data_IF_377770672932
#
_entry.id   IF_377770672932
#
_cell.length_a   1.000
_cell.length_b   1.000
_cell.length_c   1.000
_cell.angle_alpha   90.00
_cell.angle_beta   90.00
_cell.angle_gamma   90.00
#
_symmetry.space_group_name_H-M   'P 1'
#
loop_
_entity.id
_entity.type
_entity.pdbx_description
1 polymer ?
#
# COMPACT_ATOMS: atom_id res chain seq x y z
N UNK A 1 3.01 -5.95 5.58
CA UNK A 1 3.86 -5.67 4.71
C UNK A 1 5.28 -4.75 5.22
N UNK A 2 4.79 -3.63 5.53
CA UNK A 2 5.84 -2.47 6.23
C UNK A 2 6.42 -2.80 7.23
N UNK A 3 5.23 -3.59 8.21
CA UNK A 3 6.20 -4.02 10.02
C UNK A 3 6.91 -5.27 9.53
N UNK A 4 6.65 -6.00 8.71
CA UNK A 4 7.73 -7.24 7.97
C UNK A 4 8.90 -6.67 7.74
N UNK A 5 8.65 -5.68 6.63
CA UNK A 5 10.10 -5.00 6.15
C UNK A 5 10.73 -4.32 7.35
N UNK A 6 10.34 -3.55 8.31
CA UNK A 6 10.54 -3.19 9.95
C UNK A 6 11.82 -4.06 10.32
N UNK A 7 10.89 -5.38 10.32
CA UNK A 7 11.60 -6.34 11.11
C UNK A 7 12.73 -7.00 10.34
N UNK A 8 12.58 -7.74 8.94
CA UNK A 8 13.41 -7.80 8.60
C UNK A 8 14.63 -7.23 8.50
N UNK A 9 14.57 -5.74 8.16
CA UNK A 9 15.44 -5.07 8.01
C UNK A 9 16.48 -4.65 9.14
N UNK A 10 15.67 -4.29 10.37
CA UNK A 10 16.09 -4.58 11.93
C UNK A 10 17.32 -6.17 11.71
N UNK A 11 16.82 -6.87 11.79
CA UNK A 11 17.51 -8.38 11.75
C UNK A 11 18.61 -8.49 11.34
N UNK A 12 18.54 -8.05 10.27
CA UNK A 12 19.69 -7.84 8.98
C UNK A 12 21.05 -7.12 9.61
N UNK A 13 20.66 -5.78 9.45
CA UNK A 13 21.16 -4.96 9.87
C UNK A 13 21.44 -4.42 11.26
N UNK A 14 21.52 -5.90 12.37
CA UNK A 14 21.49 -5.27 13.61
C UNK A 14 22.48 -5.23 14.83
N UNK A 15 22.52 -3.62 14.98
CA UNK A 15 23.57 -3.15 15.70
C UNK A 15 23.43 -4.08 16.94
N UNK A 16 23.84 -4.37 17.42
CA UNK A 16 24.39 -5.08 18.98
C UNK A 16 23.46 -5.14 20.01
N UNK A 17 22.20 -4.88 19.75
CA UNK A 17 20.78 -5.09 20.48
C UNK A 17 20.48 -6.64 20.34
N UNK A 18 20.20 -6.97 21.48
CA UNK A 18 19.76 -8.07 22.04
C UNK A 18 18.32 -8.65 21.18
N UNK A 19 18.58 -9.64 20.29
CA UNK A 19 17.72 -10.38 18.82
C UNK A 19 16.35 -10.17 19.58
N UNK A 20 16.07 -10.37 20.86
CA UNK A 20 14.55 -10.10 21.39
C UNK A 20 13.96 -9.36 21.40
N UNK A 21 14.61 -7.65 21.34
CA UNK A 21 14.18 -6.38 21.54
C UNK A 21 13.72 -5.88 19.94
N UNK A 22 14.36 -6.65 18.99
CA UNK A 22 14.21 -6.13 18.04
C UNK A 22 13.31 -6.83 17.05
N UNK A 23 13.16 -8.27 17.71
CA UNK A 23 11.30 -9.14 16.89
C UNK A 23 10.55 -8.18 17.64
N UNK A 24 10.33 -8.45 19.11
CA UNK A 24 9.47 -7.38 20.03
C UNK A 24 9.15 -5.91 19.00
N UNK A 25 10.22 -5.47 18.76
CA UNK A 25 9.71 -3.75 18.07
C UNK A 25 8.78 -3.91 17.03
N UNK A 26 8.89 -4.69 16.21
CA UNK A 26 7.71 -5.12 15.02
C UNK A 26 6.06 -5.19 15.50
N UNK A 27 6.21 -6.23 16.47
CA UNK A 27 4.44 -5.98 17.00
C UNK A 27 4.56 -4.69 17.73
N UNK A 28 5.43 -4.08 17.97
CA UNK A 28 5.50 -2.75 18.91
C UNK A 28 4.96 -1.46 17.89
N UNK A 29 5.80 -1.79 17.20
CA UNK A 29 5.30 -0.73 15.41
C UNK A 29 4.23 -0.91 15.42
N UNK A 30 3.69 -2.00 15.45
CA UNK A 30 2.13 -2.07 14.82
C UNK A 30 1.07 -1.57 15.80
N UNK A 31 1.27 -1.91 17.54
CA UNK A 31 0.47 -1.51 18.29
C UNK A 31 0.46 0.05 18.67
N UNK A 32 1.88 0.30 18.26
CA UNK A 32 1.37 1.57 18.63
C UNK A 32 1.30 2.83 17.35
N UNK A 33 1.30 2.21 16.34
CA UNK A 33 1.12 2.81 14.96
C UNK A 33 -0.55 2.34 14.64
N UNK A 34 -1.13 1.77 14.84
CA UNK A 34 -2.53 1.68 15.02
C UNK A 34 -3.23 2.42 15.94
N UNK A 35 -2.47 2.30 17.76
CA UNK A 35 -3.31 3.18 18.69
C UNK A 35 -3.16 4.63 18.49
N UNK A 36 -1.75 5.33 18.06
CA UNK A 36 -1.62 6.88 18.25
C UNK A 36 -2.26 7.41 16.63
N UNK A 37 -2.54 6.28 15.77
CA UNK A 37 -3.08 6.56 14.23
C UNK A 37 -4.93 7.04 14.20
N UNK A 38 -5.24 5.78 15.43
CA UNK A 38 -6.50 5.73 15.75
C UNK A 38 -6.99 6.86 16.36
N UNK A 39 -6.11 7.54 17.45
CA UNK A 39 -7.12 8.69 18.23
C UNK A 39 -6.61 9.87 17.30
N UNK A 40 -5.59 10.01 16.50
CA UNK A 40 -5.08 10.99 15.52
C UNK A 40 -6.54 11.19 14.57
N UNK A 41 -6.81 10.19 14.06
CA UNK A 41 -7.61 10.08 12.66
C UNK A 41 -9.40 10.63 13.75
N UNK A 42 -9.52 9.83 14.71
CA UNK A 42 -10.82 10.52 15.46
C UNK A 42 -10.69 12.19 15.60
N UNK A 43 -9.38 12.58 16.20
CA UNK A 43 -9.43 14.17 16.77
C UNK A 43 -9.48 14.88 15.48
N UNK A 44 -8.65 14.43 14.00
CA UNK A 44 -8.73 15.05 13.14
C UNK A 44 -9.90 15.24 12.18
N UNK A 45 -10.90 13.62 12.36
CA UNK A 45 -12.27 13.23 12.08
C UNK A 45 -13.38 14.63 12.23
N UNK A 46 -12.91 14.64 13.77
CA UNK A 46 -14.01 15.91 14.72
C UNK A 46 -13.31 17.13 15.20
N UNK A 47 -12.85 17.62 14.48
CA UNK A 47 -11.97 18.93 14.96
C UNK A 47 -12.78 20.21 13.92
N UNK A 48 -12.67 19.53 12.37
CA UNK A 48 -13.22 20.56 11.49
C UNK A 48 -14.85 20.73 11.83
N UNK A 49 -15.56 21.41 12.43
CA UNK A 49 -16.81 22.00 12.08
C UNK A 49 -17.42 21.87 10.92
N UNK A 50 -18.85 21.28 10.45
CA UNK A 50 -19.24 21.17 8.95
C UNK A 50 -19.54 22.92 8.64
N UNK A 51 -19.63 23.77 9.26
CA UNK A 51 -19.98 24.89 8.77
C UNK A 51 -19.20 26.16 8.21
N UNK A 52 -17.57 25.04 8.41
CA UNK A 52 -16.25 26.30 7.93
C UNK A 52 -16.27 25.53 5.99
N UNK A 53 -16.34 27.13 6.00
CA UNK A 53 -15.79 27.70 4.16
C UNK A 53 -14.42 26.57 3.19
N UNK A 54 -13.44 26.39 4.59
CA UNK A 54 -12.49 25.83 4.10
C UNK A 54 -11.96 24.68 4.82
N UNK A 55 -13.03 23.87 4.77
CA UNK A 55 -13.40 22.09 5.52
C UNK A 55 -12.31 21.25 4.96
N UNK A 56 -11.94 21.39 3.83
CA UNK A 56 -11.37 20.31 2.92
C UNK A 56 -9.71 20.58 3.22
N UNK A 57 -9.51 22.20 3.06
CA UNK A 57 -7.96 22.11 3.57
C UNK A 57 -7.64 21.77 5.18
N UNK A 58 -8.67 22.26 5.85
CA UNK A 58 -8.41 22.17 7.34
C UNK A 58 -8.11 20.49 7.43
N UNK A 59 -8.98 19.41 6.64
CA UNK A 59 -8.54 18.04 6.30
C UNK A 59 -7.49 17.85 5.78
N UNK A 60 -6.50 18.17 5.10
CA UNK A 60 -5.78 17.83 4.08
C UNK A 60 -4.53 17.48 4.92
N UNK A 61 -4.65 19.45 5.36
CA UNK A 61 -3.68 19.68 6.24
C UNK A 61 -3.73 18.50 7.65
N UNK A 62 -4.18 18.65 8.23
CA UNK A 62 -4.83 17.51 9.67
C UNK A 62 -3.82 16.41 9.31
N UNK A 63 -4.67 15.65 8.08
CA UNK A 63 -4.18 14.70 8.15
C UNK A 63 -2.85 13.91 7.28
N UNK A 64 -2.62 15.41 6.06
CA UNK A 64 -1.08 15.15 5.29
C UNK A 64 0.09 15.57 6.19
N UNK A 65 -0.16 16.68 6.76
CA UNK A 65 0.57 16.88 7.58
C UNK A 65 1.32 16.49 9.18
N UNK A 66 0.19 15.52 9.72
CA UNK A 66 0.40 14.92 10.91
C UNK A 66 1.10 13.28 10.46
N UNK A 67 0.41 12.97 9.11
CA UNK A 67 0.96 11.91 8.36
C UNK A 67 2.90 12.02 8.19
N UNK A 68 2.91 13.17 7.51
CA UNK A 68 4.39 13.83 7.29
C UNK A 68 4.97 14.10 8.83
N UNK A 69 4.44 14.57 10.24
CA UNK A 69 5.09 14.32 11.16
C UNK A 69 5.27 13.39 11.48
N UNK A 70 4.35 11.93 11.51
CA UNK A 70 4.60 11.22 12.13
C UNK A 70 5.56 9.91 11.16
N UNK A 71 5.24 9.91 9.86
CA UNK A 71 6.91 9.62 8.91
C UNK A 71 8.29 9.76 9.81
N UNK A 72 8.63 11.40 9.25
CA UNK A 72 9.60 11.80 10.26
C UNK A 72 9.98 11.87 11.56
N UNK A 73 8.96 11.71 12.71
CA UNK A 73 9.12 11.57 14.07
C UNK A 73 9.60 10.34 14.69
N UNK A 74 8.99 9.50 14.03
CA UNK A 74 8.53 8.10 14.12
C UNK A 74 10.45 7.53 14.16
N UNK A 75 10.51 8.11 13.17
CA UNK A 75 12.24 7.88 12.57
C UNK A 75 13.31 8.09 13.81
N UNK A 76 12.85 9.52 14.47
CA UNK A 76 13.78 10.37 15.73
C UNK A 76 13.81 9.38 16.99
N UNK A 77 11.96 8.90 17.08
CA UNK A 77 11.63 8.31 18.55
C UNK A 77 12.26 6.91 18.31
N UNK A 78 12.74 6.38 17.51
CA UNK A 78 13.08 4.84 17.55
C UNK A 78 12.41 4.09 16.35
N UNK A 79 11.07 4.50 16.21
CA UNK A 79 10.33 3.22 15.46
C UNK A 79 10.01 3.37 14.42
N UNK A 80 10.94 3.01 13.65
CA UNK A 80 10.77 3.74 12.14
C UNK A 80 9.61 2.89 11.18
N UNK A 81 9.14 1.64 11.66
CA UNK A 81 8.09 1.12 11.16
C UNK A 81 6.52 1.83 11.55
N UNK A 82 6.79 2.50 12.74
CA UNK A 82 5.35 2.98 13.17
C UNK A 82 4.90 3.96 12.66
N UNK A 83 5.61 5.66 12.07
CA UNK A 83 5.14 6.48 11.35
C UNK A 83 4.16 6.57 10.16
N UNK A 84 4.73 5.42 9.02
CA UNK A 84 4.04 5.20 8.02
C UNK A 84 2.63 4.08 8.14
N UNK A 85 2.35 3.91 9.53
CA UNK A 85 1.11 3.18 9.82
C UNK A 85 0.63 4.09 10.87
N UNK A 86 0.86 5.03 11.24
CA UNK A 86 -0.07 6.29 11.69
C UNK A 86 -0.31 7.20 10.56
N UNK A 87 0.21 7.22 9.55
CA UNK A 87 -0.42 8.31 8.49
C UNK A 87 -1.64 7.19 7.55
N UNK A 88 -0.98 5.97 7.88
CA UNK A 88 -2.37 5.20 6.73
C UNK A 88 -3.29 4.68 7.89
N UNK A 89 -3.66 4.80 9.22
CA UNK A 89 -4.44 4.29 10.37
C UNK A 89 -5.07 5.76 10.17
N UNK A 90 -4.74 7.10 10.59
CA UNK A 90 -4.91 8.12 10.89
C UNK A 90 -6.16 8.41 9.77
N UNK A 91 -5.56 8.38 8.13
CA UNK A 91 -6.22 8.63 7.35
C UNK A 91 -7.59 7.81 7.00
N UNK A 92 -7.44 6.53 7.32
CA UNK A 92 -8.53 5.59 7.25
C UNK A 92 -9.65 5.89 8.56
N UNK A 93 -9.48 6.52 9.77
CA UNK A 93 -10.33 6.78 10.36
C UNK A 93 -10.55 7.92 10.63
N UNK A 94 -10.27 8.73 9.95
CA UNK A 94 -10.78 10.00 9.59
C UNK A 94 -11.69 9.80 8.43
N UNK A 95 -11.54 9.44 7.42
CA UNK A 95 -11.85 8.72 6.58
C UNK A 95 -13.46 8.31 6.62
N UNK A 96 -13.56 7.23 7.72
CA UNK A 96 -14.74 6.66 8.27
C UNK A 96 -15.42 7.68 9.14
N UNK A 97 -14.99 8.23 10.13
CA UNK A 97 -15.56 9.72 10.92
C UNK A 97 -16.11 10.67 9.97
N UNK A 98 -15.83 10.98 8.56
CA UNK A 98 -16.36 12.21 7.74
C UNK A 98 -17.22 11.53 6.84
N UNK A 99 -17.24 10.23 6.62
CA UNK A 99 -18.77 9.35 6.02
C UNK A 99 -19.80 9.11 7.38
N UNK A 100 -19.62 9.28 8.49
CA UNK A 100 -20.58 9.53 9.61
C UNK A 100 -21.47 10.59 9.69
N UNK A 101 -20.53 11.22 9.59
CA UNK A 101 -20.81 13.09 9.66
C UNK A 101 -21.94 13.21 8.59
N UNK A 102 -22.65 12.67 7.79
CA UNK A 102 -23.29 12.61 6.72
C UNK A 102 -22.06 13.31 5.67
N UNK A 103 -21.91 12.01 4.80
CA UNK A 103 -21.14 12.70 3.94
C UNK A 103 -21.33 13.15 2.58
N UNK A 104 -21.15 13.73 1.86
CA UNK A 104 -21.05 13.53 0.11
C UNK A 104 -20.19 14.70 -0.68
N UNK A 105 -20.34 15.43 -0.33
CA UNK A 105 -19.02 16.64 -1.07
C UNK A 105 -17.75 17.14 -0.52
N UNK A 106 -16.95 16.97 0.28
CA UNK A 106 -16.20 17.19 0.93
C UNK A 106 -15.12 15.63 1.19
N UNK A 107 -15.35 15.11 1.54
CA UNK A 107 -14.87 13.45 1.72
C UNK A 107 -14.40 13.46 0.23
N UNK A 108 -15.09 13.20 -1.13
CA UNK A 108 -14.38 13.11 -2.19
C UNK A 108 -13.73 14.13 -2.62
N UNK A 109 -13.72 15.68 -2.19
CA UNK A 109 -12.30 16.78 -2.47
C UNK A 109 -11.45 16.66 -1.78
N UNK A 110 -11.08 16.13 -0.30
CA UNK A 110 -9.85 15.30 -0.02
C UNK A 110 -8.95 15.00 -0.37
N UNK A 111 -9.76 13.28 -0.95
CA UNK A 111 -9.16 12.47 -1.94
C UNK A 111 -8.72 12.87 -3.43
N UNK A 112 -9.52 13.71 -4.37
CA UNK A 112 -9.10 14.73 -5.47
C UNK A 112 -7.69 15.49 -4.90
N UNK A 113 -7.62 16.18 -3.50
CA UNK A 113 -6.35 16.87 -3.44
C UNK A 113 -5.21 15.64 -3.34
N UNK A 114 -5.56 14.67 -2.62
CA UNK A 114 -4.39 13.44 -2.40
C UNK A 114 -3.63 12.99 -4.28
N UNK A 115 -5.06 12.84 -4.78
CA UNK A 115 -4.60 11.92 -5.88
C UNK A 115 -3.74 13.16 -6.44
N UNK A 116 -4.58 14.36 -6.91
CA UNK A 116 -3.45 15.13 -7.61
C UNK A 116 -1.78 15.52 -7.02
N UNK A 117 -1.93 15.22 -5.83
CA UNK A 117 -0.68 15.51 -5.28
C UNK A 117 0.24 14.20 -5.81
N UNK A 118 -0.41 13.39 -5.55
CA UNK A 118 0.06 11.80 -6.23
C UNK A 118 0.04 11.52 -7.91
N UNK A 119 -0.30 12.03 -8.63
CA UNK A 119 -0.03 12.48 -9.64
C UNK A 119 1.29 13.30 -9.81
N UNK A 120 2.04 14.16 -9.05
CA UNK A 120 3.15 14.50 -9.23
C UNK A 120 4.18 13.75 -8.61
N UNK A 121 4.01 13.22 -7.55
CA UNK A 121 5.01 12.50 -6.49
C UNK A 121 4.82 11.33 -7.12
N UNK A 122 4.51 10.61 -7.91
CA UNK A 122 4.38 9.05 -8.69
C UNK A 122 5.72 9.11 -9.46
N UNK A 123 5.75 10.01 -10.40
CA UNK A 123 6.77 10.19 -11.22
C UNK A 123 8.10 10.53 -10.55
N UNK A 124 8.23 11.39 -9.51
CA UNK A 124 9.25 12.26 -8.84
C UNK A 124 10.05 10.72 -8.10
N UNK A 125 8.91 9.38 -7.36
CA UNK A 125 9.45 8.42 -6.64
C UNK A 125 9.86 7.81 -7.27
N UNK A 126 9.64 7.12 -8.88
CA UNK A 126 10.19 6.25 -9.57
C UNK A 126 11.16 6.95 -10.00
N UNK A 127 11.52 8.36 -10.67
CA UNK A 127 12.53 8.57 -11.20
C UNK A 127 13.62 8.66 -10.26
N UNK A 128 13.52 8.99 -8.33
CA UNK A 128 14.51 9.18 -7.49
C UNK A 128 14.93 7.34 -7.66
N UNK A 129 13.99 6.71 -7.50
CA UNK A 129 14.39 5.26 -7.26
C UNK A 129 15.20 5.02 -8.57
N UNK A 130 15.03 5.39 -9.70
CA UNK A 130 15.84 5.48 -11.11
C UNK A 130 17.55 5.79 -10.51
N UNK A 131 17.43 6.53 -10.19
CA UNK A 131 18.62 7.78 -9.83
C UNK A 131 19.79 7.10 -8.36
N UNK A 132 18.95 6.25 -8.03
CA UNK A 132 19.42 5.40 -6.85
C UNK A 132 20.35 3.98 -7.05
N UNK A 133 19.81 3.39 -8.73
CA UNK A 133 20.43 2.54 -9.28
C UNK A 133 21.72 2.92 -9.99
N UNK A 134 22.89 2.06 -9.37
CA UNK A 134 24.55 1.51 -9.76
C UNK A 134 24.67 1.12 -10.43
N UNK A 135 24.00 1.20 -12.23
CA UNK A 135 24.19 -0.22 -13.07
C UNK A 135 25.58 -1.11 -13.43
N UNK A 136 26.50 0.16 -12.83
CA UNK A 136 28.29 -0.40 -12.92
C UNK A 136 28.06 -1.65 -12.00
N UNK A 137 27.54 -1.46 -10.60
CA UNK A 137 27.96 -2.49 -9.86
C UNK A 137 27.09 -3.85 -10.16
N UNK A 138 26.04 -3.74 -11.34
CA UNK A 138 25.25 -4.49 -11.60
C UNK A 138 25.81 -5.94 -12.28
N UNK A 139 26.78 -6.77 -11.26
CA UNK A 139 27.15 -8.41 -12.00
C UNK A 139 25.78 -8.75 -12.78
N UNK A 140 26.08 -9.36 -13.29
CA UNK A 140 24.75 -10.18 -14.30
C UNK A 140 24.56 -11.63 -13.13
N UNK A 141 25.34 -12.46 -12.78
CA UNK A 141 25.51 -12.95 -11.06
C UNK A 141 24.29 -12.56 -10.52
N UNK A 142 24.31 -11.54 -10.13
CA UNK A 142 23.58 -10.87 -9.14
C UNK A 142 22.03 -10.81 -10.04
N UNK A 143 21.94 -10.16 -11.13
CA UNK A 143 20.59 -10.38 -12.01
C UNK A 143 20.32 -11.44 -11.93
N UNK A 144 20.98 -12.21 -12.54
CA UNK A 144 20.50 -13.74 -12.56
C UNK A 144 20.06 -14.66 -11.30
N UNK A 145 20.68 -13.86 -9.89
CA UNK A 145 20.36 -14.92 -8.75
C UNK A 145 18.79 -13.95 -8.71
N UNK A 146 18.42 -12.55 -8.75
CA UNK A 146 18.07 -11.86 -8.69
C UNK A 146 16.56 -12.13 -9.37
N UNK A 147 16.13 -12.71 -10.21
CA UNK A 147 15.05 -12.81 -11.24
C UNK A 147 15.02 -14.49 -10.40
N UNK A 148 15.71 -15.32 -10.52
CA UNK A 148 15.60 -16.66 -9.66
C UNK A 148 14.67 -16.09 -8.23
N UNK A 149 15.31 -15.44 -7.40
CA UNK A 149 14.39 -15.11 -5.92
C UNK A 149 13.23 -14.75 -6.32
N UNK A 150 12.92 -13.72 -7.43
CA UNK A 150 11.63 -13.75 -7.99
C UNK A 150 10.72 -14.25 -7.95
N UNK A 151 11.59 -14.92 -9.40
CA UNK A 151 10.46 -16.40 -10.08
C UNK A 151 9.72 -16.83 -8.56
N UNK A 152 10.53 -17.61 -7.99
CA UNK A 152 10.30 -18.65 -6.76
C UNK A 152 9.57 -17.89 -5.96
N UNK A 153 9.79 -16.71 -5.23
CA UNK A 153 8.74 -15.78 -4.63
C UNK A 153 7.54 -15.98 -5.05
N UNK A 154 7.39 -15.79 -6.32
CA UNK A 154 6.09 -15.30 -7.27
C UNK A 154 4.88 -16.69 -7.18
N UNK A 155 5.95 -17.94 -7.44
CA UNK A 155 5.20 -19.32 -7.14
C UNK A 155 4.68 -19.55 -5.93
N UNK A 156 5.41 -19.49 -4.99
CA UNK A 156 5.30 -19.43 -3.61
C UNK A 156 4.01 -18.40 -3.24
N UNK A 157 3.92 -17.48 -4.06
CA UNK A 157 2.56 -15.85 -4.01
C UNK A 157 1.18 -17.10 -4.32
N UNK A 158 1.42 -17.45 -5.19
CA UNK A 158 0.26 -17.94 -6.11
C UNK A 158 -0.54 -18.93 -5.52
N UNK A 159 0.62 -20.13 -4.69
CA UNK A 159 0.10 -21.29 -4.18
C UNK A 159 -0.12 -21.06 -2.62
N UNK A 160 0.08 -19.78 -1.86
CA UNK A 160 -0.28 -19.27 -0.52
C UNK A 160 -1.62 -18.79 -1.34
N UNK A 161 -1.85 -17.83 -1.74
CA UNK A 161 -3.19 -17.32 -2.77
C UNK A 161 -4.66 -17.97 -2.88
N UNK A 162 -3.84 -19.16 -3.84
CA UNK A 162 -4.78 -20.28 -3.92
C UNK A 162 -4.92 -20.90 -2.97
N UNK A 163 -4.30 -21.36 -2.10
CA UNK A 163 -4.71 -21.72 -0.82
C UNK A 163 -5.68 -20.99 0.27
N UNK A 164 -5.53 -19.90 0.27
CA UNK A 164 -6.22 -19.25 1.39
C UNK A 164 -7.67 -19.07 0.22
N UNK A 165 -7.49 -19.19 -0.97
CA UNK A 165 -8.94 -18.95 -1.93
C UNK A 165 -9.88 -20.50 -1.63
N UNK A 166 -9.21 -21.77 -1.54
CA UNK A 166 -9.66 -23.05 -1.50
C UNK A 166 -11.06 -23.09 -0.26
N UNK A 167 -11.30 -21.97 0.39
CA UNK A 167 -12.07 -21.68 1.52
C UNK A 167 -13.44 -20.88 0.86
N UNK A 168 -13.20 -20.29 -0.25
CA UNK A 168 -13.90 -19.01 -0.63
C UNK A 168 -14.89 -19.89 -1.48
N UNK A 169 -16.36 -19.70 -2.06
CA UNK A 169 -16.93 -19.86 -2.92
C UNK A 169 -16.83 -19.40 -4.16
N UNK A 170 -15.09 -19.38 -4.56
CA UNK A 170 -14.49 -18.56 -6.07
C UNK A 170 -14.29 -19.94 -6.77
N UNK A 171 -14.59 -19.57 -8.34
CA UNK A 171 -14.91 -20.71 -9.21
C UNK A 171 -12.62 -20.44 -9.57
N UNK A 172 -12.28 -21.98 -10.15
CA UNK A 172 -10.78 -21.84 -10.51
C UNK A 172 -10.62 -20.33 -11.08
N UNK A 173 -11.39 -20.12 -12.63
CA UNK A 173 -11.01 -18.91 -13.03
C UNK A 173 -11.11 -17.78 -12.16
N UNK A 174 -11.95 -17.77 -11.12
CA UNK A 174 -11.50 -16.27 -10.63
C UNK A 174 -10.17 -16.49 -9.72
N UNK A 175 -10.35 -17.58 -8.77
CA UNK A 175 -8.49 -17.64 -8.25
C UNK A 175 -7.29 -17.57 -9.11
N UNK A 176 -7.70 -17.70 -10.17
CA UNK A 176 -6.05 -17.32 -11.76
C UNK A 176 -6.84 -15.75 -12.22
N UNK A 177 -7.57 -15.10 -11.52
CA UNK A 177 -7.92 -13.76 -11.68
C UNK A 177 -7.08 -13.23 -10.51
N UNK A 178 -7.41 -13.24 -9.66
CA UNK A 178 -7.02 -12.86 -8.66
C UNK A 178 -5.54 -12.94 -8.16
N UNK A 179 -5.08 -14.15 -8.48
CA UNK A 179 -3.81 -14.30 -8.28
C UNK A 179 -2.82 -13.16 -9.30
N UNK A 180 -3.32 -13.03 -10.32
CA UNK A 180 -2.69 -12.57 -11.73
C UNK A 180 -3.24 -10.99 -10.70
N UNK A 181 -4.05 -10.56 -10.53
CA UNK A 181 -4.78 -8.58 -10.31
C UNK A 181 -3.56 -8.79 -9.40
N UNK A 182 -2.73 -9.40 -7.91
CA UNK A 182 -2.14 -9.25 -7.51
C UNK A 182 -0.45 -9.59 -7.65
N UNK A 183 -0.38 -9.33 -8.85
CA UNK A 183 1.27 -9.69 -9.22
C UNK A 183 1.96 -7.91 -9.27
N UNK A 184 1.04 -6.92 -9.69
CA UNK A 184 1.93 -5.68 -9.96
C UNK A 184 1.76 -5.14 -8.09
N UNK A 185 2.32 -4.76 -7.87
CA UNK A 185 3.17 -4.45 -6.23
C UNK A 185 3.87 -3.48 -6.18
N UNK A 186 3.96 -2.48 -7.26
CA UNK A 186 5.32 -1.61 -7.27
C UNK A 186 5.78 -0.37 -5.71
N UNK A 187 4.74 0.24 -5.41
CA UNK A 187 4.84 1.34 -4.97
C UNK A 187 5.54 1.54 -3.87
N UNK A 188 5.32 0.17 -2.89
CA UNK A 188 5.74 0.40 -1.31
C UNK A 188 6.67 -0.33 -1.38
N UNK A 189 7.36 -1.61 -2.49
CA UNK A 189 8.60 -1.59 -2.41
C UNK A 189 9.81 -0.32 -3.27
N UNK A 190 9.24 0.40 -4.08
CA UNK A 190 9.93 1.40 -4.62
C UNK A 190 9.75 2.14 -3.32
N UNK A 191 9.01 2.79 -2.25
CA UNK A 191 9.67 3.42 -1.20
C UNK A 191 10.17 2.86 -0.36
N UNK A 192 9.68 1.79 -0.36
CA UNK A 192 10.91 1.10 1.00
C UNK A 192 12.35 0.52 0.20
N UNK A 193 12.73 0.13 -0.74
CA UNK A 193 14.04 -0.36 -0.93
C UNK A 193 15.13 0.76 -0.74
N UNK A 194 14.98 1.99 -1.00
CA UNK A 194 16.01 2.99 -0.64
C UNK A 194 16.80 2.97 0.78
N UNK A 195 15.03 2.74 1.65
CA UNK A 195 15.45 2.75 3.37
C UNK A 195 16.25 1.89 3.71
N UNK A 196 16.32 0.47 3.04
CA UNK A 196 17.44 -0.35 3.53
C UNK A 196 18.78 0.32 3.22
N UNK A 197 19.09 0.75 2.26
CA UNK A 197 20.11 1.25 1.75
C UNK A 197 20.88 2.76 2.54
N UNK A 198 19.17 3.37 2.82
CA UNK A 198 19.86 4.26 3.88
C UNK A 198 20.19 3.57 5.61
N UNK A 199 19.65 2.67 5.51
CA UNK A 199 19.70 2.44 6.89
C UNK A 199 21.34 2.20 7.23
N UNK A 200 21.90 1.40 6.44
CA UNK A 200 23.21 0.95 6.38
C UNK A 200 24.42 2.14 6.04
N UNK A 201 23.86 3.27 5.57
CA UNK A 201 24.67 4.25 5.00
C UNK A 201 24.72 5.14 6.58
N UNK A 202 23.75 5.26 7.33
CA UNK A 202 23.97 6.02 8.56
C UNK A 202 24.09 5.57 9.80
N UNK A 203 25.03 4.29 9.86
CA UNK A 203 25.61 3.23 10.74
C UNK A 203 27.34 4.42 10.89
N UNK A 204 27.24 4.36 12.11
CA UNK A 204 28.53 4.42 12.29
C UNK A 204 29.77 3.27 12.35
N UNK A 205 30.71 3.61 10.96
CA UNK A 205 31.14 2.35 10.27
C UNK A 205 30.50 1.34 9.49
N UNK A 206 29.59 1.75 8.63
CA UNK A 206 29.45 0.31 8.12
C UNK A 206 30.02 -0.57 7.64
N UNK A 207 30.11 -2.25 7.41
CA UNK A 207 30.88 -3.03 7.17
C UNK A 207 30.75 -3.08 5.61
N UNK A 208 31.52 -3.21 5.18
CA UNK A 208 31.51 -2.31 3.44
C UNK A 208 30.61 -3.70 2.34
N UNK A 209 30.75 -5.07 3.42
CA UNK A 209 29.56 -6.31 2.78
C UNK A 209 28.14 -5.50 3.39
N UNK A 210 27.64 -4.92 4.23
CA UNK A 210 26.14 -4.75 4.58
C UNK A 210 26.13 -3.29 3.30
N UNK A 211 27.06 -2.40 3.07
CA UNK A 211 26.91 -2.00 2.08
C UNK A 211 26.17 -2.71 0.53
N UNK A 212 27.26 -3.46 0.61
CA UNK A 212 26.78 -3.96 -1.07
C UNK A 212 25.49 -5.07 -0.79
N UNK A 213 25.33 -5.38 0.10
CA UNK A 213 23.88 -6.23 0.91
C UNK A 213 22.90 -5.41 0.71
N UNK A 214 23.11 -4.14 0.67
CA UNK A 214 21.38 -3.12 0.95
C UNK A 214 21.42 -2.59 -0.71
N UNK A 215 22.59 -2.28 -1.34
CA UNK A 215 22.65 -1.89 -2.95
C UNK A 215 22.04 -3.25 -3.90
N UNK A 216 22.43 -4.23 -3.31
CA UNK A 216 21.87 -6.21 -4.03
C UNK A 216 20.05 -5.73 -3.73
N UNK A 217 20.04 -5.31 -2.73
CA UNK A 217 18.28 -5.31 -2.04
C UNK A 217 17.67 -4.14 -2.93
N UNK A 218 17.77 -3.35 -3.54
CA UNK A 218 17.58 -2.24 -3.85
C UNK A 218 17.45 -2.54 -5.34
N UNK A 219 18.67 -2.91 -6.01
CA UNK A 219 18.50 -3.48 -7.47
C UNK A 219 17.90 -4.57 -7.65
N UNK A 220 17.49 -5.84 -6.76
CA UNK A 220 16.48 -6.70 -6.85
C UNK A 220 15.19 -6.40 -7.13
N UNK A 221 15.29 -5.26 -5.52
CA UNK A 221 13.42 -4.42 -5.89
C UNK A 221 13.37 -3.92 -6.85
N UNK A 222 14.48 -3.25 -7.84
CA UNK A 222 14.02 -2.28 -9.01
C UNK A 222 13.27 -3.70 -10.11
N UNK A 223 14.44 -4.30 -9.60
CA UNK A 223 14.55 -5.89 -11.08
C UNK A 223 13.27 -6.46 -10.91
N UNK A 224 12.63 -6.80 -9.69
CA UNK A 224 10.97 -7.27 -9.50
C UNK A 224 9.89 -6.28 -9.85
N UNK A 225 10.27 -4.65 -9.94
CA UNK A 225 9.47 -3.68 -10.23
C UNK A 225 9.18 -4.06 -12.17
N UNK A 226 10.25 -4.05 -12.34
CA UNK A 226 10.57 -3.79 -13.94
C UNK A 226 9.87 -5.24 -14.64
N UNK A 227 10.17 -6.41 -14.06
CA UNK A 227 10.08 -7.60 -14.50
C UNK A 227 7.94 -7.67 -14.13
N UNK A 228 7.91 -7.29 -12.70
CA UNK A 228 6.46 -7.67 -12.49
C UNK A 228 5.25 -7.17 -13.01
N UNK A 229 5.76 -5.87 -12.96
CA UNK A 229 4.33 -4.70 -13.45
C UNK A 229 3.90 -5.04 -14.67
N UNK A 230 5.11 -4.53 -16.04
CA UNK A 230 4.57 -5.41 -17.24
C UNK A 230 3.82 -7.01 -17.17
N UNK A 231 4.60 -7.85 -16.33
CA UNK A 231 3.48 -9.23 -16.68
C UNK A 231 2.52 -8.83 -15.99
N UNK A 232 1.94 -8.01 -14.34
CA UNK A 232 0.74 -7.76 -13.70
C UNK A 232 -0.12 -7.42 -15.31
N UNK A 233 0.70 -6.49 -16.14
CA UNK A 233 -0.29 -5.59 -16.58
C UNK A 233 -0.93 -6.80 -18.04
N UNK A 234 -0.26 -7.24 -18.27
CA UNK A 234 -0.32 -8.06 -19.34
C UNK A 234 -1.46 -9.20 -18.78
N UNK A 235 -1.29 -10.01 -17.67
CA UNK A 235 -2.25 -11.10 -17.10
C UNK A 235 -3.66 -9.97 -16.77
N UNK A 236 -3.25 -8.73 -16.34
CA UNK A 236 -4.87 -8.35 -16.52
C UNK A 236 -5.63 -8.09 -17.54
N UNK A 237 -5.40 -7.62 -18.07
CA UNK A 237 -5.65 -7.24 -19.27
C UNK A 237 -6.05 -8.50 -20.52
N UNK A 238 -5.51 -9.95 -20.18
CA UNK A 238 -5.76 -10.80 -20.98
C UNK A 238 -6.71 -11.58 -19.83
N UNK A 239 -6.66 -11.49 -18.72
CA UNK A 239 -7.45 -12.31 -17.88
C UNK A 239 -8.93 -11.59 -17.26
N UNK A 240 -8.69 -10.13 -17.21
CA UNK A 240 -9.99 -9.74 -17.04
C UNK A 240 -11.15 -10.05 -18.09
N UNK A 241 -11.19 -9.57 -19.34
CA UNK A 241 -12.63 -10.29 -20.36
C UNK A 241 -12.51 -11.73 -20.51
N UNK A 242 -12.08 -12.42 -20.37
CA UNK A 242 -11.88 -14.24 -20.26
C UNK A 242 -12.22 -14.45 -19.41
N UNK A 243 -12.20 -14.05 -18.24
CA UNK A 243 -12.26 -15.05 -16.44
C UNK A 243 -13.42 -14.13 -15.74
N UNK A 244 -13.48 -12.68 -15.68
CA UNK A 244 -15.27 -12.15 -15.57
C UNK A 244 -16.31 -12.36 -16.36
N UNK A 245 -16.56 -13.73 -16.26
CA UNK A 245 -17.68 -13.44 -16.95
C UNK A 245 -19.53 -12.24 -16.38
N UNK A 246 -19.57 -11.92 -17.11
CA UNK A 246 -21.19 -10.87 -16.99
C UNK A 246 -22.10 -11.38 -16.58
N UNK A 247 -22.00 -11.21 -15.23
CA UNK A 247 -23.16 -11.81 -14.60
C UNK A 247 -24.59 -11.14 -15.99
N UNK A 248 -24.93 -11.61 -16.89
CA UNK A 248 -25.84 -11.19 -17.32
C UNK A 248 -27.19 -11.16 -16.11
N UNK A 249 -27.77 -9.71 -16.30
CA UNK A 249 -29.25 -10.18 -15.37
C UNK A 249 -29.85 -9.96 -16.59
N UNK A 250 -30.44 -11.04 -16.57
CA UNK A 250 -31.82 -11.08 -17.27
C UNK A 250 -32.90 -10.88 -16.03
N UNK A 251 -33.20 -9.42 -15.45
CA UNK A 251 -34.02 -9.16 -14.65
C UNK A 251 -35.24 -9.11 -15.59
N UNK A 252 -36.05 -10.27 -15.21
CA UNK A 252 -37.18 -11.01 -15.34
C UNK A 252 -38.15 -9.42 -15.95
N UNK A 253 -38.45 -8.66 -16.66
CA UNK A 253 -39.83 -7.79 -16.98
C UNK A 253 -40.88 -8.12 -15.77
N UNK A 254 -41.22 -7.65 -15.06
CA UNK A 254 -42.38 -7.61 -14.40
C UNK A 254 -43.41 -6.92 -15.18
N UNK A 255 -44.74 -7.84 -15.89
CA UNK A 255 -45.86 -7.52 -15.82
C UNK A 255 -46.52 -6.46 -15.09
N UNK A 256 -46.70 -5.31 -15.56
CA UNK A 256 -47.26 -4.29 -14.92
C UNK A 256 -48.30 -3.14 -15.40
N UNK A 257 -49.43 -3.86 -16.52
CA UNK A 257 -50.53 -2.76 -17.10
C UNK A 257 -51.28 -2.77 -16.35
N UNK A 258 -51.21 -2.03 -14.97
CA UNK A 258 -52.59 -1.48 -14.29
C UNK A 258 -52.03 0.15 -13.54
N UNK A 259 -52.26 1.11 -14.90
CA UNK A 259 -52.92 2.35 -13.97
C UNK A 259 -54.19 3.01 -14.91
N UNK A 260 -55.04 2.92 -14.47
CA UNK A 260 -55.48 4.42 -14.61
C UNK A 260 -57.27 4.44 -14.52
N UNK A 261 -58.22 4.05 -13.35
CA UNK A 261 -59.37 4.66 -13.26
C UNK A 261 -59.37 6.10 -13.86
N UNK A 262 -60.33 6.75 -14.36
CA UNK A 262 -60.89 7.71 -13.42
C UNK A 262 -62.48 7.91 -13.54
N UNK A 263 -63.23 8.50 -13.08
CA UNK A 263 -64.88 8.82 -12.68
C UNK A 263 -65.85 8.37 -12.79
N UNK A 264 -67.00 8.89 -11.93
CA UNK A 264 -68.22 9.10 -11.83
C UNK A 264 -68.85 8.11 -12.25
N UNK A 265 -69.96 7.54 -11.42
CA UNK A 265 -71.52 8.10 -11.60
C UNK A 265 -72.22 7.12 -10.60
N UNK A 266 -72.97 7.75 -9.98
CA UNK A 266 -74.33 7.65 -8.51
C UNK A 266 -73.92 6.64 -7.60
#
# INVERSE_FOLDING_TARGET
AISVFSICISIIFSTGESLMMQVLQGPMDVCVGLAVGSLWGIVSGLTPHLDDEQIVWKRVVMVGGAGLCAVLGSSYIGFPGAGPLIAITAAFVAAIVWKLQGGAPATNAVEEVFSSIWLVMQPVLFGLIGAEIDLRQLELEIVTWGVIIIAAALVIRVLTCSLVLVGGKLNFKEVVFVNLAWLPKATVQAALAPQALDMVRKMTAPPPEDLERGSQFLTIAVLSILITAPLGAIGASVAGPRLLSKHSSNTSSPNTNSTRQPDHNL
#
